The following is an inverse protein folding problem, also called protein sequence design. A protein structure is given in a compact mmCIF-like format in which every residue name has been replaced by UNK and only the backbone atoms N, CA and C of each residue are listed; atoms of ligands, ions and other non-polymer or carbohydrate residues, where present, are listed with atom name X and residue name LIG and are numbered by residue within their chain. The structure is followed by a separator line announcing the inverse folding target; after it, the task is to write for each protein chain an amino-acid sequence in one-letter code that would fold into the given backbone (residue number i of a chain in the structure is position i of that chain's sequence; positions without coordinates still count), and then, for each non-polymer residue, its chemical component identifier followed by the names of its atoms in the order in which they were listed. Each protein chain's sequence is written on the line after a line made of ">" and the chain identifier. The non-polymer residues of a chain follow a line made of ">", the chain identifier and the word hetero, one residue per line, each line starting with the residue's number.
data_IF_049453917535
#
_entry.id   IF_049453917535
#
_cell.length_a   1.000
_cell.length_b   1.000
_cell.length_c   1.000
_cell.angle_alpha   90.00
_cell.angle_beta   90.00
_cell.angle_gamma   90.00
#
_symmetry.space_group_name_H-M   'P 1'
#
loop_
_entity.id
_entity.type
_entity.pdbx_description
1 polymer ?
#
# COMPACT_ATOMS: atom_id res chain seq x y z
N UNK A 1 12.17 -5.97 -1.15
CA UNK A 1 12.94 -5.45 0.61
C UNK A 1 12.19 -4.17 0.67
N UNK A 2 12.51 -2.87 -0.40
CA UNK A 2 11.47 -1.74 0.31
C UNK A 2 10.11 -2.10 0.12
N UNK A 3 9.09 -2.95 -0.33
CA UNK A 3 7.71 -3.40 -0.22
C UNK A 3 7.63 -3.71 1.09
N UNK A 4 8.41 -4.55 1.43
CA UNK A 4 8.07 -5.65 2.45
C UNK A 4 8.44 -4.04 3.65
N UNK A 5 9.43 -3.36 3.77
CA UNK A 5 9.79 -2.39 4.55
C UNK A 5 8.46 -1.27 4.74
N UNK A 6 8.02 -1.12 3.43
CA UNK A 6 6.95 -0.16 3.89
C UNK A 6 5.98 -0.53 3.98
N UNK A 7 5.64 -2.18 4.03
CA UNK A 7 4.40 -2.71 4.70
C UNK A 7 4.21 -2.81 6.14
N UNK A 8 5.55 -2.34 6.84
CA UNK A 8 5.72 -2.92 8.14
C UNK A 8 5.48 -1.86 8.43
N UNK A 9 6.10 -0.89 8.16
CA UNK A 9 6.63 0.90 8.40
C UNK A 9 4.91 1.36 8.37
N UNK A 10 3.48 1.08 7.84
CA UNK A 10 2.61 1.36 7.26
C UNK A 10 1.85 0.22 8.69
N UNK A 11 1.90 -0.98 9.02
CA UNK A 11 1.52 -1.63 10.14
C UNK A 11 1.80 -1.08 11.46
N UNK A 12 3.15 -0.65 11.48
CA UNK A 12 3.68 -0.24 12.87
C UNK A 12 2.76 1.77 12.83
N UNK A 13 2.94 1.61 12.12
CA UNK A 13 2.01 3.08 12.18
C UNK A 13 1.08 3.27 12.42
N UNK A 14 0.10 2.54 12.11
CA UNK A 14 -1.46 2.19 12.08
C UNK A 14 -1.34 1.92 13.36
N UNK A 15 -0.57 0.88 14.10
CA UNK A 15 -1.27 0.30 15.72
C UNK A 15 -0.68 1.80 16.30
N UNK A 16 0.41 2.65 16.27
CA UNK A 16 1.19 3.88 17.14
C UNK A 16 -0.71 4.65 17.08
N UNK A 17 -1.01 5.28 15.78
CA UNK A 17 -1.73 6.09 15.46
C UNK A 17 -3.47 5.67 16.61
N UNK A 18 -3.45 4.26 16.49
CA UNK A 18 -4.65 3.46 17.34
C UNK A 18 -4.10 3.72 19.27
N UNK A 19 -3.21 3.77 18.94
CA UNK A 19 -2.96 3.63 20.62
C UNK A 19 -2.51 5.37 21.00
N UNK A 20 -2.44 6.27 19.94
CA UNK A 20 -2.30 7.95 20.08
C UNK A 20 -4.22 8.26 20.41
N UNK A 21 -4.88 7.28 19.50
CA UNK A 21 -6.35 7.64 19.80
C UNK A 21 -6.64 6.92 20.59
N UNK A 22 -6.60 5.88 21.51
CA UNK A 22 -6.60 5.92 22.55
C UNK A 22 -6.50 6.49 23.65
N UNK A 23 -5.08 7.23 23.94
CA UNK A 23 -4.54 7.88 24.91
C UNK A 23 -5.82 9.44 24.31
N UNK A 24 -5.57 9.71 23.35
CA UNK A 24 -6.66 10.93 23.08
C UNK A 24 -8.11 10.68 24.08
N UNK A 25 -8.65 9.50 23.54
CA UNK A 25 -10.01 9.34 23.94
C UNK A 25 -10.01 9.56 25.48
N UNK A 26 -9.55 8.51 26.06
CA UNK A 26 -8.92 8.82 27.55
C UNK A 26 -8.72 9.92 28.39
N UNK A 27 -8.06 11.06 27.53
CA UNK A 27 -7.69 12.23 28.10
C UNK A 27 -9.12 13.12 28.00
N UNK A 28 -9.33 12.77 26.53
CA UNK A 28 -11.02 13.29 26.75
C UNK A 28 -12.54 13.30 27.77
N UNK A 29 -12.51 11.77 27.77
CA UNK A 29 -13.19 11.53 28.76
C UNK A 29 -13.09 11.58 30.26
N UNK A 30 -11.73 11.59 30.86
CA UNK A 30 -11.52 12.58 31.74
C UNK A 30 -11.54 13.89 31.78
N UNK A 31 -11.76 14.80 30.94
CA UNK A 31 -11.96 16.12 31.28
C UNK A 31 -13.31 16.54 31.32
N UNK A 32 -14.24 15.40 30.63
CA UNK A 32 -15.63 15.46 30.83
C UNK A 32 -16.31 14.84 31.62
N UNK A 33 -15.27 14.00 32.69
CA UNK A 33 -15.83 13.14 33.88
C UNK A 33 -15.60 14.64 35.02
N UNK A 34 -15.07 15.68 35.00
CA UNK A 34 -14.86 16.54 36.12
C UNK A 34 -15.64 17.94 35.84
N UNK A 35 -15.99 17.61 34.37
CA UNK A 35 -17.18 18.89 34.11
C UNK A 35 -16.10 20.09 34.19
N UNK A 36 -14.72 20.21 33.40
CA UNK A 36 -14.11 20.98 33.19
C UNK A 36 -14.37 21.72 32.45
N UNK A 37 -13.95 23.42 32.45
CA UNK A 37 -14.69 23.74 31.47
C UNK A 37 -13.48 23.69 29.90
N UNK A 38 -14.74 24.10 28.61
CA UNK A 38 -14.38 24.34 27.77
C UNK A 38 -12.74 25.05 27.27
N UNK A 39 -12.62 25.53 28.00
CA UNK A 39 -11.24 26.02 27.94
C UNK A 39 -9.56 24.93 28.00
N UNK A 40 -10.06 24.27 29.23
CA UNK A 40 -9.61 22.86 29.18
C UNK A 40 -9.11 22.26 28.32
N UNK A 41 -10.48 21.57 27.59
CA UNK A 41 -10.96 21.08 26.59
C UNK A 41 -10.13 21.10 25.46
N UNK A 42 -9.75 22.48 25.63
CA UNK A 42 -8.57 23.33 24.07
C UNK A 42 -7.53 23.13 24.09
N UNK A 43 -6.59 22.69 25.73
CA UNK A 43 -5.57 22.54 25.99
C UNK A 43 -5.51 20.80 25.75
N UNK A 44 -5.11 20.35 24.41
CA UNK A 44 -4.05 19.16 24.33
C UNK A 44 -2.96 18.90 24.32
N UNK A 45 -2.60 18.40 25.41
CA UNK A 45 -1.00 17.82 25.48
C UNK A 45 -0.30 17.68 24.60
N UNK A 46 0.92 18.78 24.50
CA UNK A 46 1.78 18.92 23.20
C UNK A 46 2.03 17.03 22.94
N UNK A 47 2.46 16.97 24.00
CA UNK A 47 3.24 15.31 23.93
C UNK A 47 2.10 14.41 22.82
N UNK A 48 0.45 14.25 22.99
CA UNK A 48 -0.25 13.57 22.51
C UNK A 48 -0.28 14.21 20.94
N UNK A 49 -0.04 15.15 20.79
CA UNK A 49 -0.01 16.17 19.32
C UNK A 49 1.54 15.59 18.19
N UNK A 50 2.42 15.58 19.40
CA UNK A 50 3.77 15.26 18.76
C UNK A 50 3.73 13.33 18.36
N UNK A 51 3.18 12.57 19.25
CA UNK A 51 2.76 11.76 19.09
C UNK A 51 1.38 10.91 17.97
N UNK A 52 0.88 11.72 17.80
CA UNK A 52 -0.52 11.37 16.39
C UNK A 52 0.35 12.23 15.20
N UNK A 53 1.05 13.58 15.11
CA UNK A 53 2.27 13.62 14.03
C UNK A 53 2.88 13.43 13.74
N UNK A 54 4.02 12.35 14.97
CA UNK A 54 4.85 11.08 14.60
C UNK A 54 3.88 10.17 13.59
N UNK A 55 2.91 9.26 14.20
CA UNK A 55 2.28 8.32 13.32
C UNK A 55 1.88 8.66 11.86
N UNK A 56 1.37 9.77 11.96
CA UNK A 56 1.26 10.17 10.60
C UNK A 56 2.43 10.26 9.83
N UNK A 57 3.33 11.50 10.07
CA UNK A 57 4.61 11.07 9.08
C UNK A 57 5.13 9.85 8.57
N UNK A 58 5.17 8.67 9.74
CA UNK A 58 5.52 7.34 9.49
C UNK A 58 4.71 6.68 8.90
N UNK A 59 3.01 6.63 8.68
CA UNK A 59 2.62 6.53 7.73
C UNK A 59 2.86 6.56 6.27
N UNK A 60 2.85 8.34 6.25
CA UNK A 60 2.94 8.93 4.68
C UNK A 60 4.10 8.16 4.03
N UNK A 61 5.70 7.95 4.70
CA UNK A 61 6.77 7.83 4.68
C UNK A 61 6.25 6.00 4.30
N UNK A 62 5.81 5.08 4.87
CA UNK A 62 5.40 3.72 4.79
C UNK A 62 4.58 3.54 3.19
N UNK A 63 3.83 4.48 3.25
CA UNK A 63 2.77 4.50 1.68
C UNK A 63 3.78 4.87 0.41
N UNK A 64 4.48 5.78 0.47
CA UNK A 64 5.79 6.38 -0.11
C UNK A 64 6.51 4.98 -1.13
N UNK A 65 7.04 4.42 0.58
CA UNK A 65 7.88 3.02 -0.06
C UNK A 65 7.34 1.79 -0.62
N UNK A 66 5.90 1.95 0.09
CA UNK A 66 5.20 0.27 -0.53
C UNK A 66 4.47 0.37 -1.87
N UNK A 67 4.59 1.94 -2.78
CA UNK A 67 4.07 2.07 -3.74
C UNK A 67 4.66 1.45 -4.87
N UNK A 68 4.54 0.88 -5.92
CA UNK A 68 4.83 0.17 -7.01
C UNK A 68 6.07 1.33 -7.52
N UNK A 69 6.92 1.46 -8.17
CA UNK A 69 7.36 1.64 -9.31
C UNK A 69 6.54 2.54 -10.74
N UNK A 70 6.81 3.65 -10.55
CA UNK A 70 6.39 3.79 -11.78
C UNK A 70 6.35 2.99 -13.60
N UNK A 71 5.34 2.95 -13.92
CA UNK A 71 5.38 1.90 -15.26
C UNK A 71 5.95 3.00 -16.13
N UNK A 72 6.89 2.61 -17.57
CA UNK A 72 6.54 4.00 -18.61
C UNK A 72 6.00 3.89 -19.46
N UNK A 73 5.72 4.81 -20.39
CA UNK A 73 4.80 4.84 -21.27
C UNK A 73 4.57 4.93 -22.29
N UNK A 74 5.85 4.44 -22.60
CA UNK A 74 6.62 4.19 -23.76
C UNK A 74 6.56 3.06 -24.72
N UNK A 75 5.61 2.71 -26.15
CA UNK A 75 5.85 1.60 -26.25
C UNK A 75 6.41 1.17 -26.88
N UNK A 76 7.73 1.63 -27.34
CA UNK A 76 9.07 0.99 -27.75
C UNK A 76 9.46 0.39 -26.50
N UNK A 77 9.30 0.47 -24.77
CA UNK A 77 9.40 0.01 -24.03
C UNK A 77 8.82 -1.54 -23.16
N UNK A 78 7.99 -1.62 -23.61
CA UNK A 78 6.76 -2.23 -23.31
C UNK A 78 6.90 -3.40 -24.76
N UNK A 79 7.14 -3.19 -26.07
CA UNK A 79 7.61 -3.92 -27.35
C UNK A 79 9.06 -4.81 -26.85
N UNK A 80 9.94 -4.28 -26.08
CA UNK A 80 10.68 -4.81 -25.98
C UNK A 80 11.10 -6.34 -24.95
N UNK A 81 10.41 -5.78 -24.57
CA UNK A 81 9.84 -7.56 -23.12
C UNK A 81 9.32 -8.35 -24.27
N UNK A 82 8.46 -8.47 -25.14
CA UNK A 82 7.76 -9.09 -26.00
C UNK A 82 8.44 -9.81 -27.09
N UNK A 83 7.96 -11.37 -27.07
CA UNK A 83 9.11 -11.80 -27.87
C UNK A 83 8.23 -12.02 -29.27
N UNK A 84 8.62 -12.01 -30.83
CA UNK A 84 8.17 -12.24 -31.84
C UNK A 84 7.13 -12.89 -32.09
N UNK A 85 7.42 -14.54 -31.32
CA UNK A 85 6.42 -15.87 -31.43
C UNK A 85 5.35 -15.30 -30.64
N UNK A 86 5.45 -15.15 -29.86
CA UNK A 86 4.18 -14.05 -28.66
C UNK A 86 3.19 -13.15 -29.80
N UNK A 87 4.09 -11.97 -30.37
CA UNK A 87 3.11 -11.42 -31.43
C UNK A 87 2.53 -12.20 -32.49
N UNK A 88 3.07 -13.27 -32.98
CA UNK A 88 3.46 -13.97 -34.32
C UNK A 88 1.94 -14.76 -33.91
N UNK A 89 1.84 -15.67 -32.69
CA UNK A 89 1.16 -16.48 -32.76
C UNK A 89 -0.43 -15.86 -32.71
N UNK A 90 -0.88 -14.87 -32.77
CA UNK A 90 -2.69 -14.52 -33.94
C UNK A 90 -3.26 -15.63 -33.23
N UNK A 91 -3.82 -15.42 -32.02
CA UNK A 91 -4.96 -16.23 -32.00
C UNK A 91 -6.14 -16.56 -32.47
N UNK A 92 -6.25 -15.72 -32.62
CA UNK A 92 -7.54 -15.62 -33.77
C UNK A 92 -7.28 -16.31 -34.94
N UNK A 93 -6.16 -16.71 -35.47
CA UNK A 93 -6.17 -17.69 -36.86
C UNK A 93 -5.40 -18.68 -36.55
N UNK A 94 -5.73 -18.78 -34.86
CA UNK A 94 -4.83 -20.34 -34.81
C UNK A 94 -5.32 -21.35 -35.28
N UNK A 95 -4.44 -22.40 -36.33
CA UNK A 95 -5.02 -23.42 -36.72
C UNK A 95 -4.70 -25.29 -36.21
N UNK A 96 -5.90 -25.77 -35.88
CA UNK A 96 -5.65 -27.25 -35.22
C UNK A 96 -4.83 -28.13 -36.02
N UNK A 97 -4.89 -28.04 -37.29
CA UNK A 97 -4.31 -28.56 -38.04
C UNK A 97 -2.95 -29.28 -38.33
N UNK A 98 -2.22 -29.27 -37.55
CA UNK A 98 -0.54 -29.28 -37.13
C UNK A 98 0.05 -30.26 -36.44
N UNK A 99 1.23 -31.07 -36.94
CA UNK A 99 2.08 -31.92 -36.87
C UNK A 99 1.98 -32.25 -34.93
N UNK A 100 2.01 -31.28 -34.17
CA UNK A 100 1.83 -31.34 -32.63
C UNK A 100 0.73 -32.46 -32.08
N UNK A 101 -0.38 -32.50 -33.42
CA UNK A 101 -1.22 -33.11 -32.57
C UNK A 101 -1.47 -34.79 -32.89
N UNK A 102 0.22 -35.08 -33.60
CA UNK A 102 0.51 -36.25 -33.85
C UNK A 102 1.40 -37.19 -32.81
N UNK A 103 2.32 -35.88 -32.51
CA UNK A 103 3.41 -35.90 -31.76
C UNK A 103 2.92 -36.59 -29.99
N UNK A 104 1.91 -35.31 -29.75
CA UNK A 104 1.37 -35.10 -28.35
C UNK A 104 0.36 -36.32 -28.25
N UNK A 105 -0.45 -36.95 -28.66
CA UNK A 105 -1.39 -37.90 -28.91
C UNK A 105 -0.94 -39.72 -28.63
N UNK A 106 0.19 -39.50 -28.44
CA UNK A 106 1.22 -40.74 -28.33
C UNK A 106 1.80 -40.75 -26.84
N UNK A 107 1.64 -40.22 -25.99
CA UNK A 107 1.67 -40.62 -24.29
C UNK A 107 0.68 -40.20 -23.70
#
# INVERSE_FOLDING_TARGET
>A
MARLFGGLLIAISTVLLLLAAHSTYEHFSYLKARNQSSESIRQVPADLVMEIGLAVILFMFGVTLYTPPLKEITWASEMRKRTIDEMNSRPSFAGFNHRGRSIHASS
#
